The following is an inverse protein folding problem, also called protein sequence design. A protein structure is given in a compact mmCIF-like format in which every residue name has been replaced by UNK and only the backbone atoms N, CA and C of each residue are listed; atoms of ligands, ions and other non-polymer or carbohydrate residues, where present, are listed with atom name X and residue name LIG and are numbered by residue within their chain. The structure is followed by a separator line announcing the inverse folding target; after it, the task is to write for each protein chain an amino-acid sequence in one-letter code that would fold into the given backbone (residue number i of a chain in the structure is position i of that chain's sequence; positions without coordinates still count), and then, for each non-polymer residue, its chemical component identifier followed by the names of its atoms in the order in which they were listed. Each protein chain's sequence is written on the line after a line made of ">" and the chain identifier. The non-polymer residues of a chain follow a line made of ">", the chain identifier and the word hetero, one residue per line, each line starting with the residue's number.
data_IF_106191565369
#
_entry.id   IF_106191565369
#
_cell.length_a   1.000
_cell.length_b   1.000
_cell.length_c   1.000
_cell.angle_alpha   90.00
_cell.angle_beta   90.00
_cell.angle_gamma   90.00
#
_symmetry.space_group_name_H-M   'P 1'
#
loop_
_entity.id
_entity.type
_entity.pdbx_description
1 polymer ?
#
# COMPACT_ATOMS: atom_id res chain seq x y z
N UNK A 1 31.09 -64.53 -20.59
CA UNK A 1 31.44 -62.87 -20.95
C UNK A 1 31.84 -62.69 -19.41
N UNK A 2 33.43 -61.89 -19.72
CA UNK A 2 33.86 -61.61 -18.82
C UNK A 2 34.09 -60.33 -18.61
N UNK A 3 33.33 -59.62 -17.24
CA UNK A 3 32.72 -58.33 -16.80
C UNK A 3 33.12 -57.59 -15.88
N UNK A 4 34.06 -58.68 -15.29
CA UNK A 4 34.24 -57.80 -13.90
C UNK A 4 34.55 -56.61 -13.53
N UNK A 5 35.60 -56.14 -14.35
CA UNK A 5 35.59 -54.75 -14.38
C UNK A 5 34.87 -53.72 -14.62
N UNK A 6 33.74 -54.11 -15.12
CA UNK A 6 32.67 -52.98 -15.65
C UNK A 6 31.83 -53.12 -14.65
N UNK A 7 31.30 -54.23 -13.94
CA UNK A 7 30.37 -54.61 -12.69
C UNK A 7 31.37 -53.78 -11.69
N UNK A 8 32.74 -54.01 -11.85
CA UNK A 8 32.99 -53.08 -10.60
C UNK A 8 33.00 -51.42 -10.89
N UNK A 9 33.41 -50.61 -12.26
CA UNK A 9 32.82 -49.68 -12.28
C UNK A 9 31.57 -49.22 -12.52
N UNK A 10 30.63 -49.73 -12.05
CA UNK A 10 29.62 -49.47 -12.02
C UNK A 10 28.77 -49.42 -10.36
N UNK A 11 29.90 -50.26 -9.51
CA UNK A 11 29.32 -50.55 -8.23
C UNK A 11 29.87 -49.26 -8.03
N UNK A 12 31.17 -48.62 -7.98
CA UNK A 12 31.66 -47.42 -7.55
C UNK A 12 30.93 -46.26 -8.21
N UNK A 13 30.32 -46.11 -9.68
CA UNK A 13 29.11 -45.37 -9.99
C UNK A 13 28.46 -45.17 -9.47
N UNK A 14 27.83 -46.24 -8.72
CA UNK A 14 26.32 -46.28 -7.67
C UNK A 14 26.28 -45.80 -6.59
N UNK A 15 27.80 -46.57 -6.06
CA UNK A 15 28.49 -45.69 -4.45
C UNK A 15 28.26 -44.36 -4.65
N UNK A 16 29.46 -43.60 -5.37
CA UNK A 16 29.49 -42.47 -5.64
C UNK A 16 27.91 -41.69 -5.55
N UNK A 17 27.20 -42.08 -6.46
CA UNK A 17 25.93 -41.30 -7.24
C UNK A 17 24.77 -41.47 -5.68
N UNK A 18 25.08 -42.52 -4.83
CA UNK A 18 24.29 -42.67 -3.89
C UNK A 18 24.99 -41.80 -2.62
N UNK A 19 26.03 -41.77 -2.56
CA UNK A 19 26.27 -40.50 -1.37
C UNK A 19 26.48 -39.22 -2.04
N UNK A 20 26.50 -38.87 -3.24
CA UNK A 20 26.34 -37.48 -3.48
C UNK A 20 24.96 -37.07 -3.63
N UNK A 21 23.93 -38.24 -4.23
CA UNK A 21 22.40 -38.22 -3.80
C UNK A 21 21.85 -37.82 -2.27
N UNK A 22 22.25 -38.58 -1.44
CA UNK A 22 22.18 -38.80 -0.32
C UNK A 22 22.49 -37.09 0.78
N UNK A 23 24.02 -36.68 0.19
CA UNK A 23 24.16 -35.06 0.51
C UNK A 23 23.09 -34.17 -0.18
N UNK A 24 22.95 -34.09 -1.34
CA UNK A 24 22.45 -33.21 -2.07
C UNK A 24 20.22 -33.49 -1.30
N UNK A 25 19.81 -34.49 -1.17
CA UNK A 25 18.44 -34.68 -0.60
C UNK A 25 18.74 -34.60 0.80
N UNK A 26 19.90 -34.42 1.91
CA UNK A 26 19.84 -33.44 2.94
C UNK A 26 19.54 -31.99 2.99
N UNK A 27 20.33 -31.64 1.86
CA UNK A 27 20.29 -30.03 1.03
C UNK A 27 18.78 -29.96 0.64
N UNK A 28 17.83 -30.30 0.64
CA UNK A 28 16.38 -30.46 0.41
C UNK A 28 16.57 -30.41 -1.49
N UNK A 29 18.05 -30.65 -2.17
CA UNK A 29 18.08 -30.76 -3.41
C UNK A 29 16.99 -31.98 -4.15
N UNK A 30 16.43 -31.32 -5.36
CA UNK A 30 15.87 -32.80 -6.03
C UNK A 30 16.54 -33.80 -6.45
N UNK A 31 15.95 -35.12 -6.04
CA UNK A 31 16.45 -36.15 -6.57
C UNK A 31 15.28 -37.13 -7.32
N UNK A 32 16.20 -38.17 -8.09
CA UNK A 32 14.37 -39.57 -8.40
C UNK A 32 14.93 -40.38 -7.72
N UNK A 33 14.22 -41.10 -6.82
CA UNK A 33 14.48 -42.57 -6.57
C UNK A 33 14.31 -43.88 -7.87
N UNK A 34 13.83 -43.38 -8.78
CA UNK A 34 13.14 -44.12 -10.06
C UNK A 34 14.48 -44.01 -10.64
N UNK A 35 15.52 -43.28 -10.90
CA UNK A 35 16.52 -43.25 -11.50
C UNK A 35 17.57 -44.06 -10.59
N UNK A 36 17.50 -43.36 -9.76
CA UNK A 36 18.52 -44.43 -8.37
C UNK A 36 18.42 -45.81 -8.59
N UNK A 37 17.02 -46.52 -8.63
CA UNK A 37 16.22 -47.65 -8.78
C UNK A 37 16.97 -48.50 -10.06
N UNK A 38 16.52 -47.95 -11.12
CA UNK A 38 16.90 -48.40 -12.58
C UNK A 38 18.01 -48.70 -12.70
N UNK A 39 19.07 -47.94 -12.44
CA UNK A 39 20.37 -47.97 -11.98
C UNK A 39 20.81 -49.29 -11.01
N UNK A 40 20.38 -49.22 -10.29
CA UNK A 40 20.43 -50.61 -9.12
C UNK A 40 19.91 -51.91 -10.02
N UNK A 41 18.93 -51.91 -10.72
CA UNK A 41 18.33 -53.27 -11.80
C UNK A 41 18.90 -53.60 -12.81
N UNK A 42 19.58 -52.34 -13.11
CA UNK A 42 20.85 -52.64 -14.44
C UNK A 42 22.21 -52.90 -14.07
N UNK A 43 22.85 -52.75 -12.95
CA UNK A 43 23.79 -53.96 -12.38
C UNK A 43 23.69 -55.42 -12.04
N UNK A 44 22.01 -55.65 -11.23
CA UNK A 44 21.74 -56.99 -11.08
C UNK A 44 21.66 -57.43 -12.60
N UNK A 45 21.26 -57.05 -13.54
CA UNK A 45 21.59 -57.58 -15.00
C UNK A 45 22.80 -58.35 -15.34
N UNK A 46 24.12 -57.36 -14.87
CA UNK A 46 25.15 -57.95 -15.61
C UNK A 46 25.85 -58.51 -14.50
N UNK A 47 25.85 -58.08 -13.11
CA UNK A 47 26.53 -58.53 -12.37
C UNK A 47 26.28 -60.42 -11.79
N UNK A 48 27.32 -61.02 -12.29
CA UNK A 48 27.32 -62.64 -11.73
C UNK A 48 27.12 -62.82 -10.74
N UNK A 49 27.41 -61.87 -9.86
CA UNK A 49 26.59 -63.19 -8.28
C UNK A 49 24.92 -62.66 -7.72
N UNK A 50 24.53 -61.88 -9.10
CA UNK A 50 23.17 -61.32 -9.01
C UNK A 50 22.38 -62.42 -10.18
N UNK A 51 21.89 -61.75 -11.28
CA UNK A 51 21.12 -62.43 -12.29
C UNK A 51 21.96 -62.18 -13.58
N UNK A 52 23.24 -61.51 -13.47
CA UNK A 52 24.33 -61.98 -14.45
C UNK A 52 24.98 -63.38 -14.88
N UNK A 53 24.52 -64.42 -14.94
CA UNK A 53 24.51 -65.60 -15.10
C UNK A 53 23.82 -66.24 -15.44
N UNK A 54 24.15 -67.93 -15.96
CA UNK A 54 22.99 -68.95 -16.43
C UNK A 54 22.49 -69.29 -15.03
N UNK A 55 21.05 -69.60 -14.87
CA UNK A 55 20.27 -69.85 -13.57
C UNK A 55 20.37 -71.58 -13.87
N UNK A 56 20.74 -72.20 -14.63
CA UNK A 56 20.96 -73.64 -14.80
C UNK A 56 21.67 -74.02 -16.22
N UNK A 57 21.70 -75.22 -16.61
CA UNK A 57 22.28 -75.72 -17.66
C UNK A 57 22.32 -75.03 -19.00
N UNK A 58 23.26 -74.87 -19.78
CA UNK A 58 22.83 -75.16 -21.24
C UNK A 58 23.18 -75.62 -22.24
N UNK A 59 22.31 -76.55 -22.99
CA UNK A 59 22.73 -77.17 -23.97
C UNK A 59 23.73 -78.27 -23.29
N UNK A 60 22.80 -78.81 -22.13
CA UNK A 60 23.39 -79.85 -21.03
C UNK A 60 24.57 -79.84 -20.43
N UNK A 61 25.07 -78.86 -20.88
CA UNK A 61 26.75 -78.37 -19.67
C UNK A 61 25.91 -77.45 -18.74
N UNK A 62 26.49 -77.74 -17.15
CA UNK A 62 26.52 -76.94 -15.93
C UNK A 62 26.78 -75.99 -16.14
N UNK A 63 26.66 -74.60 -15.84
CA UNK A 63 26.75 -73.58 -15.61
C UNK A 63 27.47 -73.12 -14.73
N UNK A 64 28.27 -73.75 -14.44
CA UNK A 64 30.13 -73.79 -13.55
C UNK A 64 31.04 -73.41 -14.42
N UNK A 65 32.02 -72.42 -14.15
CA UNK A 65 33.51 -72.62 -14.37
C UNK A 65 34.37 -74.13 -13.33
N UNK A 66 35.28 -74.33 -13.83
CA UNK A 66 36.41 -75.11 -13.94
C UNK A 66 36.75 -74.43 -12.46
N UNK A 67 37.10 -74.99 -11.09
CA UNK A 67 38.35 -74.92 -10.54
C UNK A 67 39.21 -74.47 -11.29
N UNK A 68 40.55 -73.26 -10.63
CA UNK A 68 41.90 -73.00 -11.32
C UNK A 68 42.76 -74.19 -11.02
N UNK A 69 43.23 -74.80 -12.30
CA UNK A 69 44.27 -75.96 -12.18
C UNK A 69 43.46 -77.32 -12.26
N UNK A 70 42.17 -76.92 -11.80
CA UNK A 70 41.19 -78.49 -12.63
C UNK A 70 40.57 -78.84 -13.78
N UNK A 71 39.85 -79.85 -13.92
CA UNK A 71 38.60 -80.16 -14.66
C UNK A 71 37.16 -80.01 -13.42
N UNK A 72 37.15 -80.40 -12.36
CA UNK A 72 35.88 -80.26 -11.55
C UNK A 72 35.81 -78.70 -11.28
N UNK A 73 34.16 -78.99 -11.67
CA UNK A 73 33.06 -77.31 -11.63
C UNK A 73 33.53 -77.30 -9.78
N UNK A 74 33.40 -75.60 -9.97
CA UNK A 74 33.47 -75.01 -8.62
C UNK A 74 31.73 -74.13 -8.78
N UNK A 75 30.94 -74.79 -8.06
CA UNK A 75 29.56 -74.69 -7.96
C UNK A 75 29.06 -72.87 -7.22
N UNK A 76 30.49 -72.75 -7.08
CA UNK A 76 30.27 -71.34 -6.76
C UNK A 76 30.47 -70.05 -7.65
N UNK A 77 31.33 -70.43 -8.88
CA UNK A 77 31.65 -70.16 -10.10
C UNK A 77 31.03 -70.07 -10.94
N UNK A 78 29.87 -69.09 -11.01
CA UNK A 78 28.66 -69.48 -12.32
C UNK A 78 29.38 -68.76 -13.50
N UNK A 79 28.55 -69.13 -14.84
CA UNK A 79 28.82 -68.85 -15.96
C UNK A 79 28.29 -68.04 -15.88
N UNK A 80 29.11 -66.17 -16.42
CA UNK A 80 28.19 -65.51 -16.86
C UNK A 80 27.50 -64.92 -18.22
N UNK A 81 26.65 -64.58 -18.11
CA UNK A 81 25.84 -63.84 -19.34
C UNK A 81 24.85 -62.84 -18.60
N UNK A 82 24.78 -61.59 -19.87
CA UNK A 82 23.55 -60.74 -19.12
C UNK A 82 22.09 -61.02 -19.36
N UNK A 83 21.06 -60.81 -18.51
CA UNK A 83 19.74 -61.25 -17.73
C UNK A 83 18.75 -60.09 -18.54
N UNK A 84 19.88 -59.34 -19.41
CA UNK A 84 18.75 -58.62 -20.30
C UNK A 84 19.62 -58.10 -21.92
N UNK A 85 19.33 -58.14 -22.80
CA UNK A 85 20.12 -57.49 -24.20
C UNK A 85 20.41 -56.09 -24.24
N UNK A 86 21.89 -56.07 -23.24
CA UNK A 86 22.41 -54.81 -23.30
C UNK A 86 23.32 -54.99 -23.98
N UNK A 87 24.56 -53.37 -24.15
CA UNK A 87 25.61 -52.92 -24.64
C UNK A 87 26.38 -52.47 -23.45
N UNK A 88 27.29 -53.43 -23.65
CA UNK A 88 28.08 -52.87 -22.62
C UNK A 88 29.60 -52.05 -22.80
N UNK A 89 30.04 -51.09 -23.48
CA UNK A 89 31.15 -50.44 -23.32
C UNK A 89 31.77 -50.04 -22.40
N UNK A 90 33.25 -50.68 -22.07
CA UNK A 90 34.06 -50.38 -21.39
C UNK A 90 35.64 -50.53 -21.89
N UNK A 91 36.28 -49.39 -21.14
CA UNK A 91 37.86 -49.69 -21.42
C UNK A 91 38.68 -48.73 -20.70
N UNK A 92 39.57 -49.70 -19.91
CA UNK A 92 40.48 -48.91 -19.02
C UNK A 92 41.53 -47.72 -19.25
N UNK A 93 41.22 -46.88 -20.87
CA UNK A 93 42.40 -45.84 -21.01
C UNK A 93 41.38 -44.87 -21.81
N UNK A 94 40.30 -45.53 -22.12
CA UNK A 94 39.29 -44.17 -22.72
C UNK A 94 38.14 -44.38 -23.56
N UNK A 95 37.32 -43.41 -23.93
CA UNK A 95 36.45 -43.68 -24.84
C UNK A 95 36.13 -42.35 -25.39
N UNK A 96 36.41 -42.38 -26.98
CA UNK A 96 36.10 -41.59 -27.84
C UNK A 96 34.82 -41.50 -28.61
N UNK A 97 33.90 -40.30 -28.46
CA UNK A 97 32.57 -40.62 -29.42
C UNK A 97 32.78 -39.10 -30.53
N UNK A 98 33.25 -39.13 -31.63
CA UNK A 98 33.21 -37.75 -32.21
C UNK A 98 33.12 -37.99 -33.99
N UNK A 99 31.94 -36.98 -33.92
CA UNK A 99 31.44 -37.36 -35.53
C UNK A 99 31.46 -36.07 -36.01
N UNK A 100 31.62 -35.38 -37.66
CA UNK A 100 31.91 -34.11 -38.27
C UNK A 100 29.80 -33.87 -38.54
N UNK A 101 29.36 -34.65 -37.91
CA UNK A 101 27.91 -34.18 -37.45
C UNK A 101 27.42 -34.32 -37.01
N UNK A 102 26.30 -34.97 -36.36
CA UNK A 102 25.75 -34.80 -34.87
C UNK A 102 25.47 -36.07 -34.45
N UNK A 103 25.89 -35.83 -33.25
CA UNK A 103 25.65 -37.08 -32.08
C UNK A 103 24.44 -37.15 -31.05
N UNK A 104 23.29 -37.96 -31.39
CA UNK A 104 22.01 -37.97 -30.50
C UNK A 104 22.01 -38.71 -29.50
N UNK A 105 21.74 -38.65 -28.21
CA UNK A 105 22.00 -39.49 -26.98
C UNK A 105 20.15 -39.34 -26.54
N UNK A 106 19.30 -40.74 -26.59
CA UNK A 106 17.93 -41.03 -26.08
C UNK A 106 18.04 -41.76 -25.49
N UNK A 107 17.30 -41.79 -24.48
CA UNK A 107 16.72 -42.57 -23.28
C UNK A 107 15.23 -42.74 -23.22
N UNK A 108 14.36 -43.67 -23.72
CA UNK A 108 12.96 -44.30 -23.17
C UNK A 108 12.92 -43.61 -21.95
N UNK A 109 13.65 -44.07 -20.61
CA UNK A 109 13.62 -44.04 -19.09
C UNK A 109 14.59 -42.99 -19.36
N UNK A 110 15.23 -43.38 -18.53
CA UNK A 110 16.49 -42.67 -17.37
C UNK A 110 17.88 -42.40 -18.45
N UNK A 111 18.33 -41.83 -18.34
CA UNK A 111 19.94 -40.97 -19.06
C UNK A 111 20.74 -40.78 -17.70
N UNK A 112 21.90 -41.54 -17.45
CA UNK A 112 22.86 -41.68 -16.09
C UNK A 112 23.80 -40.79 -16.61
N UNK A 113 24.63 -40.01 -16.43
CA UNK A 113 26.01 -39.41 -16.72
C UNK A 113 26.56 -39.04 -15.29
N UNK A 114 27.64 -39.85 -14.83
CA UNK A 114 28.27 -39.69 -13.68
C UNK A 114 29.84 -39.58 -13.72
N UNK A 115 30.82 -39.22 -13.31
CA UNK A 115 32.18 -38.80 -13.47
C UNK A 115 32.71 -38.54 -12.01
N UNK A 116 33.65 -39.05 -11.70
CA UNK A 116 34.59 -39.91 -10.52
C UNK A 116 35.29 -38.10 -9.69
N UNK A 117 35.89 -37.59 -11.18
CA UNK A 117 36.35 -35.97 -10.99
C UNK A 117 35.45 -35.55 -11.80
N UNK A 118 36.13 -34.84 -13.02
CA UNK A 118 35.71 -33.40 -12.99
C UNK A 118 34.78 -33.46 -14.56
N UNK A 119 33.44 -33.10 -15.02
CA UNK A 119 32.65 -33.26 -16.07
C UNK A 119 32.81 -31.25 -16.67
N UNK A 120 33.20 -31.52 -17.71
CA UNK A 120 33.10 -30.31 -18.90
C UNK A 120 32.44 -30.42 -19.79
N UNK A 121 31.20 -29.51 -20.07
CA UNK A 121 30.53 -29.56 -20.51
C UNK A 121 30.78 -28.20 -21.61
N UNK A 122 30.51 -27.93 -22.84
CA UNK A 122 31.48 -26.93 -23.55
C UNK A 122 30.81 -27.00 -24.79
N UNK A 123 29.74 -25.79 -25.47
CA UNK A 123 29.15 -25.26 -26.64
C UNK A 123 29.68 -24.14 -27.14
N UNK A 124 30.52 -24.01 -28.43
CA UNK A 124 31.10 -23.27 -28.91
C UNK A 124 29.85 -22.19 -28.98
N UNK A 125 28.71 -22.36 -29.18
CA UNK A 125 27.52 -21.37 -29.18
C UNK A 125 26.52 -21.55 -27.82
N UNK A 126 25.51 -22.24 -27.86
CA UNK A 126 24.40 -22.32 -26.70
C UNK A 126 24.82 -23.98 -26.30
N UNK A 127 24.51 -23.57 -24.83
CA UNK A 127 24.53 -24.53 -23.82
C UNK A 127 22.72 -24.75 -23.46
N UNK A 128 21.51 -25.69 -23.64
CA UNK A 128 20.50 -25.43 -22.98
C UNK A 128 20.27 -26.66 -22.14
N UNK A 129 19.60 -26.40 -20.89
CA UNK A 129 18.95 -27.58 -20.31
C UNK A 129 17.29 -27.61 -19.99
N UNK A 130 17.07 -28.01 -20.36
CA UNK A 130 14.92 -27.93 -20.15
C UNK A 130 14.68 -28.96 -19.52
N UNK A 131 14.14 -29.22 -18.70
CA UNK A 131 13.06 -30.55 -17.73
C UNK A 131 11.67 -29.89 -17.63
N UNK A 132 10.67 -31.02 -17.90
CA UNK A 132 9.38 -30.72 -17.75
C UNK A 132 9.13 -30.39 -16.40
N UNK A 133 9.66 -31.30 -15.64
CA UNK A 133 8.97 -31.58 -14.28
C UNK A 133 10.34 -30.57 -13.41
N UNK A 134 11.60 -30.47 -13.28
CA UNK A 134 12.16 -30.38 -12.31
C UNK A 134 13.48 -29.99 -12.19
N UNK A 135 14.22 -29.27 -12.27
CA UNK A 135 15.98 -28.77 -12.83
C UNK A 135 16.70 -28.59 -10.88
N UNK A 136 17.87 -29.39 -10.80
CA UNK A 136 18.43 -29.21 -9.46
C UNK A 136 20.07 -28.71 -9.85
N UNK A 137 20.19 -27.99 -9.25
CA UNK A 137 21.75 -27.53 -9.40
C UNK A 137 22.17 -27.30 -7.81
N UNK A 138 23.14 -28.43 -7.47
CA UNK A 138 23.85 -28.78 -6.10
C UNK A 138 25.46 -28.62 -6.38
N UNK A 139 26.13 -28.37 -5.30
CA UNK A 139 27.42 -28.66 -5.33
C UNK A 139 27.85 -28.66 -3.63
N UNK A 140 28.59 -29.96 -3.21
CA UNK A 140 28.87 -30.18 -2.29
C UNK A 140 29.65 -29.25 -1.67
N UNK A 141 30.82 -28.74 -2.07
CA UNK A 141 31.66 -28.26 -1.96
C UNK A 141 32.13 -27.39 -3.17
N UNK A 142 32.94 -25.75 -2.53
CA UNK A 142 33.37 -25.09 -3.72
C UNK A 142 32.43 -24.00 -4.61
N UNK A 143 31.35 -24.44 -4.34
CA UNK A 143 29.75 -23.35 -4.37
C UNK A 143 30.10 -23.19 -5.92
N UNK A 144 28.87 -22.64 -6.29
CA UNK A 144 27.91 -22.55 -7.38
C UNK A 144 28.40 -21.11 -8.37
N UNK A 145 29.01 -20.67 -9.36
CA UNK A 145 29.17 -19.48 -10.45
C UNK A 145 28.55 -19.56 -11.39
N UNK A 146 27.73 -18.40 -12.11
CA UNK A 146 26.73 -18.02 -12.88
C UNK A 146 26.90 -17.25 -13.47
N UNK A 147 27.72 -16.90 -14.72
CA UNK A 147 28.71 -15.75 -15.40
C UNK A 147 28.32 -15.28 -16.42
N UNK A 148 28.03 -14.43 -16.92
CA UNK A 148 27.65 -13.71 -18.17
C UNK A 148 28.94 -13.20 -18.61
N UNK A 149 29.95 -13.45 -19.59
CA UNK A 149 30.51 -12.17 -19.88
C UNK A 149 30.13 -11.27 -20.51
N UNK A 150 29.67 -11.16 -21.37
CA UNK A 150 28.46 -10.31 -21.78
C UNK A 150 27.06 -10.31 -22.37
N UNK A 151 26.15 -9.55 -21.78
CA UNK A 151 25.03 -9.70 -21.83
C UNK A 151 24.24 -10.28 -20.45
N UNK A 152 22.80 -10.24 -19.86
CA UNK A 152 22.14 -10.16 -19.02
C UNK A 152 22.37 -11.75 -18.15
N UNK A 153 22.17 -11.63 -17.46
CA UNK A 153 21.66 -12.88 -15.99
C UNK A 153 20.17 -12.47 -15.65
N UNK A 154 19.76 -13.45 -15.90
CA UNK A 154 18.30 -13.41 -15.60
C UNK A 154 17.83 -14.76 -14.52
N UNK A 155 17.25 -14.75 -13.80
CA UNK A 155 16.81 -15.96 -12.90
C UNK A 155 15.02 -15.38 -12.63
N UNK A 156 14.07 -16.28 -12.81
CA UNK A 156 12.80 -15.71 -12.90
C UNK A 156 11.85 -16.88 -12.25
N UNK A 157 10.64 -16.70 -11.11
CA UNK A 157 9.84 -17.51 -11.30
C UNK A 157 8.22 -16.76 -11.39
N UNK A 158 7.88 -17.30 -12.39
CA UNK A 158 6.69 -16.83 -13.03
C UNK A 158 4.92 -17.19 -11.87
N UNK A 159 5.16 -18.28 -11.72
CA UNK A 159 3.52 -18.70 -10.82
C UNK A 159 4.14 -18.94 -9.42
N UNK A 160 5.19 -18.99 -8.53
CA UNK A 160 5.83 -19.04 -7.82
C UNK A 160 6.61 -17.95 -6.80
N UNK A 161 7.01 -18.55 -5.86
CA UNK A 161 8.13 -17.74 -5.02
C UNK A 161 9.58 -17.84 -5.53
N UNK A 162 10.48 -16.89 -5.87
CA UNK A 162 11.71 -16.58 -6.04
C UNK A 162 12.29 -16.75 -4.60
N UNK A 163 13.36 -17.64 -3.86
CA UNK A 163 13.71 -17.31 -2.97
C UNK A 163 15.03 -17.37 -3.02
N UNK A 164 15.96 -16.54 -2.15
CA UNK A 164 17.71 -16.39 -1.98
C UNK A 164 18.13 -16.50 -0.10
N UNK A 165 18.82 -17.60 0.00
CA UNK A 165 18.64 -17.60 1.19
C UNK A 165 20.28 -17.76 1.24
N UNK A 166 21.05 -17.09 2.37
CA UNK A 166 22.38 -16.93 2.48
C UNK A 166 22.55 -17.42 4.22
N UNK A 167 23.51 -18.44 4.76
CA UNK A 167 23.43 -18.19 6.45
C UNK A 167 24.37 -16.93 6.70
N UNK A 168 25.19 -16.66 5.66
CA UNK A 168 25.98 -15.27 5.95
C UNK A 168 25.83 -14.32 5.03
N UNK A 169 26.21 -13.69 4.69
CA UNK A 169 25.54 -12.17 3.66
C UNK A 169 24.84 -12.84 2.00
N UNK A 170 24.11 -11.72 1.55
CA UNK A 170 23.44 -11.39 0.96
C UNK A 170 24.25 -10.11 0.27
N UNK A 171 25.13 -10.19 -0.77
CA UNK A 171 25.28 -8.83 -1.03
C UNK A 171 24.87 -8.48 -2.82
N UNK A 172 24.14 -7.02 -2.75
CA UNK A 172 23.60 -6.74 -3.90
C UNK A 172 23.95 -5.73 -4.57
N UNK A 173 25.46 -5.82 -5.78
CA UNK A 173 26.41 -4.44 -5.95
C UNK A 173 25.85 -4.37 -7.76
N UNK A 174 25.50 -2.93 -7.61
CA UNK A 174 25.30 -2.53 -9.22
C UNK A 174 26.84 -1.35 -9.02
N UNK A 175 27.61 -1.66 -10.30
CA UNK A 175 29.16 -0.71 -9.71
C UNK A 175 28.68 0.29 -10.81
N UNK A 176 28.43 0.31 -11.80
CA UNK A 176 27.83 1.59 -12.74
C UNK A 176 26.70 2.34 -13.01
N UNK A 177 25.79 1.96 -12.60
CA UNK A 177 24.36 2.04 -12.25
C UNK A 177 23.51 2.22 -10.89
N UNK A 178 22.38 1.60 -11.42
CA UNK A 178 21.43 1.33 -9.84
C UNK A 178 21.35 0.09 -9.56
N UNK A 179 20.31 -0.11 -7.82
CA UNK A 179 19.54 -1.10 -8.08
C UNK A 179 18.11 -0.77 -7.67
N UNK A 180 17.28 -1.71 -8.28
CA UNK A 180 15.34 -1.49 -8.47
C UNK A 180 15.25 -2.71 -8.18
N UNK A 181 14.60 -2.41 -6.63
CA UNK A 181 13.67 -3.49 -5.97
C UNK A 181 12.13 -2.90 -6.30
N UNK A 182 11.37 -3.62 -7.21
CA UNK A 182 10.07 -2.85 -7.22
C UNK A 182 9.06 -4.62 -6.86
N UNK A 183 7.81 -4.27 -6.29
CA UNK A 183 6.81 -5.04 -5.51
C UNK A 183 5.50 -4.94 -5.97
N UNK A 184 4.37 -5.03 -6.42
CA UNK A 184 2.93 -4.72 -6.82
C UNK A 184 2.29 -4.45 -5.54
N UNK A 185 2.77 -5.09 -4.34
CA UNK A 185 1.95 -5.41 -2.99
C UNK A 185 2.73 -4.55 -2.04
N UNK A 186 3.84 -5.21 -1.51
CA UNK A 186 4.73 -5.05 -0.29
C UNK A 186 6.43 -4.95 -0.67
N UNK A 187 7.34 -4.24 0.33
CA UNK A 187 8.37 -4.13 0.40
C UNK A 187 8.68 -3.94 1.74
N UNK A 188 9.91 -5.32 2.29
CA UNK A 188 10.23 -5.46 3.68
C UNK A 188 11.25 -5.58 3.71
N UNK A 189 12.22 -4.20 4.34
CA UNK A 189 13.74 -4.21 4.27
C UNK A 189 13.37 -4.52 6.08
N UNK A 190 14.06 -5.95 6.80
CA UNK A 190 14.65 -5.77 8.08
C UNK A 190 15.59 -6.36 8.28
N UNK A 191 16.55 -5.79 9.61
CA UNK A 191 17.37 -6.16 10.48
C UNK A 191 17.02 -5.78 11.94
N UNK A 192 17.32 -7.07 12.46
CA UNK A 192 16.67 -7.40 14.33
C UNK A 192 14.82 -6.59 14.35
N UNK A 193 14.85 -5.88 15.13
CA UNK A 193 13.60 -5.03 15.12
C UNK A 193 13.91 -3.95 14.55
N UNK A 194 14.62 -3.29 13.60
CA UNK A 194 14.06 -2.25 12.53
C UNK A 194 13.97 -2.73 11.62
N UNK A 195 12.69 -2.07 10.95
CA UNK A 195 12.21 -2.05 9.55
C UNK A 195 11.90 -1.42 8.92
N UNK A 196 12.14 -1.01 7.56
CA UNK A 196 11.25 -0.10 6.12
C UNK A 196 10.13 -1.01 5.56
N UNK A 197 8.97 -0.67 5.81
CA UNK A 197 7.86 -1.07 4.97
C UNK A 197 7.42 -0.52 4.27
N UNK A 198 7.02 -1.17 2.75
CA UNK A 198 6.56 0.26 1.37
C UNK A 198 5.26 -0.87 1.46
N UNK A 199 4.15 -0.74 1.87
CA UNK A 199 3.27 -1.33 1.22
C UNK A 199 1.87 -0.34 1.23
N UNK A 200 1.72 -0.70 -0.26
CA UNK A 200 0.14 0.07 -0.93
C UNK A 200 0.80 1.11 -1.20
N UNK A 201 -0.05 2.45 -0.17
CA UNK A 201 0.89 3.98 -0.53
C UNK A 201 1.92 4.36 0.61
N UNK A 202 1.42 3.42 1.47
CA UNK A 202 2.20 3.93 3.02
C UNK A 202 3.82 3.34 3.13
N UNK A 203 4.34 4.55 3.85
CA UNK A 203 5.86 3.85 3.84
C UNK A 203 6.00 3.79 5.45
N UNK A 204 6.45 3.01 6.21
CA UNK A 204 6.41 2.80 8.13
C UNK A 204 8.07 2.85 8.20
N UNK A 205 8.83 3.20 8.86
CA UNK A 205 9.92 3.06 9.56
C UNK A 205 9.75 3.21 10.69
N UNK A 206 10.05 1.77 11.23
CA UNK A 206 9.82 1.23 13.08
C UNK A 206 11.04 0.43 13.74
N UNK A 207 11.08 1.49 14.66
CA UNK A 207 12.52 0.97 15.11
C UNK A 207 12.12 0.96 16.22
N UNK A 208 12.88 0.12 17.66
CA UNK A 208 12.88 0.30 19.07
C UNK A 208 14.09 1.49 19.39
N UNK A 209 15.11 1.14 18.64
CA UNK A 209 15.91 2.74 18.73
C UNK A 209 15.89 3.73 18.22
N UNK A 210 17.27 4.42 18.36
CA UNK A 210 17.21 5.77 18.01
C UNK A 210 16.85 5.79 16.20
N UNK A 211 15.92 6.87 15.74
CA UNK A 211 16.00 7.02 14.04
C UNK A 211 16.71 8.03 14.34
N UNK A 212 17.95 8.11 13.41
CA UNK A 212 18.78 9.23 13.04
C UNK A 212 18.57 9.99 11.82
N UNK A 213 17.84 10.86 11.23
CA UNK A 213 18.14 11.67 10.15
C UNK A 213 19.23 12.36 10.01
N UNK A 214 20.68 12.65 8.96
CA UNK A 214 21.26 13.45 8.90
C UNK A 214 21.38 14.11 7.65
N UNK A 215 20.90 15.45 7.15
CA UNK A 215 20.95 16.34 6.72
C UNK A 215 21.29 17.74 6.83
N UNK A 216 21.82 18.86 5.70
CA UNK A 216 21.92 19.81 5.76
C UNK A 216 20.72 20.85 5.98
N UNK A 217 19.37 20.14 4.94
CA UNK A 217 18.06 20.49 5.34
C UNK A 217 16.92 19.53 5.55
N UNK A 218 15.94 19.49 6.09
CA UNK A 218 14.82 18.77 6.19
C UNK A 218 13.25 19.21 6.07
N UNK A 219 13.26 19.13 4.51
CA UNK A 219 12.17 19.68 3.62
C UNK A 219 10.64 18.94 4.14
N UNK A 220 9.78 18.94 5.15
CA UNK A 220 8.78 18.46 5.59
C UNK A 220 7.48 19.77 4.92
N UNK A 221 7.55 19.93 3.73
CA UNK A 221 6.62 20.65 2.97
C UNK A 221 5.11 20.71 4.14
N UNK A 222 4.27 21.68 4.46
CA UNK A 222 3.02 21.05 4.90
C UNK A 222 2.02 20.27 3.85
N UNK A 223 1.77 19.22 4.23
CA UNK A 223 0.60 18.68 4.30
C UNK A 223 -0.90 18.88 3.42
N UNK A 224 -1.15 18.64 2.30
CA UNK A 224 -2.27 19.30 1.23
C UNK A 224 -3.40 19.87 2.58
N UNK A 225 -2.99 21.24 2.77
CA UNK A 225 -3.98 21.49 3.64
C UNK A 225 -5.49 22.23 2.59
N UNK A 226 -6.62 21.48 2.37
CA UNK A 226 -7.46 21.69 1.93
C UNK A 226 -8.31 22.60 3.09
N UNK A 227 -8.91 23.88 2.84
CA UNK A 227 -9.48 24.39 3.40
C UNK A 227 -11.01 24.13 4.23
N UNK A 228 -11.24 23.42 5.12
CA UNK A 228 -12.83 22.63 5.30
C UNK A 228 -13.44 23.63 4.64
N UNK A 229 -14.48 23.17 3.45
CA UNK A 229 -15.47 23.96 3.00
C UNK A 229 -16.56 23.84 3.93
N UNK A 230 -16.88 24.49 5.22
CA UNK A 230 -17.52 24.95 6.16
C UNK A 230 -18.72 25.44 5.55
N UNK A 231 -20.11 24.81 5.14
CA UNK A 231 -21.00 25.74 5.04
C UNK A 231 -21.60 26.99 5.93
N UNK A 232 -21.65 27.62 4.90
CA UNK A 232 -21.68 29.23 5.70
C UNK A 232 -23.22 28.78 7.01
N UNK A 233 -22.88 29.39 8.35
CA UNK A 233 -23.36 29.43 9.61
C UNK A 233 -24.74 30.24 9.08
N UNK A 234 -26.22 29.49 9.19
CA UNK A 234 -26.95 30.66 9.20
C UNK A 234 -27.00 31.99 9.92
N UNK A 235 -26.61 32.77 9.05
CA UNK A 235 -26.37 34.61 9.88
C UNK A 235 -27.60 35.64 10.23
N UNK A 236 -28.78 34.57 10.41
CA UNK A 236 -30.19 35.58 10.41
C UNK A 236 -30.47 35.52 12.03
N UNK A 237 -30.29 35.08 13.17
CA UNK A 237 -30.33 35.13 14.34
C UNK A 237 -29.61 35.89 15.37
N UNK A 238 -29.20 37.29 15.44
CA UNK A 238 -28.89 38.11 16.50
C UNK A 238 -27.97 39.24 16.14
N UNK A 239 -29.13 39.98 16.02
CA UNK A 239 -28.78 41.77 16.36
C UNK A 239 -30.07 42.47 17.15
N UNK A 240 -29.11 42.35 18.41
CA UNK A 240 -30.47 43.33 19.11
C UNK A 240 -30.73 44.25 18.70
N UNK A 241 -31.68 45.10 18.16
CA UNK A 241 -32.40 46.43 18.05
C UNK A 241 -32.66 46.73 19.27
N UNK A 242 -31.89 47.56 19.77
CA UNK A 242 -31.71 48.48 21.15
C UNK A 242 -32.21 50.12 20.11
N UNK A 243 -33.31 50.27 19.51
CA UNK A 243 -33.05 51.65 18.84
C UNK A 243 -33.49 52.57 20.46
N UNK A 244 -32.48 53.83 20.30
CA UNK A 244 -33.72 54.47 21.63
C UNK A 244 -33.91 55.76 20.62
N UNK A 245 -35.75 56.22 21.53
CA UNK A 245 -36.47 57.04 21.02
C UNK A 245 -35.71 57.89 20.94
N UNK A 246 -36.55 58.76 19.77
CA UNK A 246 -35.18 60.19 19.97
C UNK A 246 -35.99 61.25 19.02
N UNK A 247 -36.38 62.53 19.86
CA UNK A 247 -37.55 63.48 19.39
C UNK A 247 -36.50 64.64 19.26
N UNK A 248 -36.77 65.71 18.69
CA UNK A 248 -36.47 67.08 18.71
C UNK A 248 -37.42 67.54 17.96
N UNK A 249 -37.69 69.46 18.06
CA UNK A 249 -39.12 69.88 17.47
C UNK A 249 -38.32 70.83 16.62
N UNK A 250 -39.07 71.62 15.46
CA UNK A 250 -38.51 72.13 14.77
C UNK A 250 -39.51 73.31 14.62
N UNK A 251 -38.92 74.84 14.57
CA UNK A 251 -40.12 75.98 13.77
C UNK A 251 -39.22 76.33 13.36
N UNK A 252 -40.56 76.44 12.44
CA UNK A 252 -40.54 76.80 10.75
C UNK A 252 -41.66 78.27 11.04
N UNK A 253 -40.82 79.47 9.92
CA UNK A 253 -41.89 80.33 10.20
C UNK A 253 -43.29 80.34 8.79
N UNK A 254 -44.66 80.32 9.53
CA UNK A 254 -45.99 80.08 8.87
C UNK A 254 -46.16 81.30 7.82
N UNK A 255 -44.97 82.33 7.50
CA UNK A 255 -45.04 83.58 6.66
C UNK A 255 -44.35 82.99 5.39
N UNK A 256 -42.88 82.48 5.88
CA UNK A 256 -41.67 82.04 4.90
C UNK A 256 -41.83 80.62 4.58
N UNK A 257 -41.87 79.93 5.32
CA UNK A 257 -41.57 78.09 5.38
C UNK A 257 -40.07 78.08 5.87
N UNK A 258 -39.82 78.99 6.40
CA UNK A 258 -38.06 78.91 6.57
C UNK A 258 -38.01 78.47 7.84
N UNK A 259 -36.87 77.85 8.22
CA UNK A 259 -36.65 77.59 10.02
C UNK A 259 -36.37 78.77 10.70
N UNK A 260 -36.88 79.00 11.94
CA UNK A 260 -36.94 80.09 12.70
C UNK A 260 -35.56 80.34 14.11
N UNK A 261 -34.97 80.71 14.15
CA UNK A 261 -33.72 80.70 14.67
C UNK A 261 -34.34 81.13 16.25
N UNK A 262 -33.65 81.17 17.81
CA UNK A 262 -34.64 81.25 18.56
C UNK A 262 -35.55 81.56 19.20
N UNK A 263 -36.06 80.73 18.92
CA UNK A 263 -37.82 80.38 18.59
C UNK A 263 -37.44 79.62 19.96
N UNK A 264 -38.81 80.07 21.44
CA UNK A 264 -38.44 79.14 22.81
C UNK A 264 -39.33 78.32 22.18
N UNK A 265 -39.25 77.02 22.88
CA UNK A 265 -39.91 75.54 22.74
C UNK A 265 -40.10 75.25 24.04
N UNK A 266 -41.41 74.76 24.62
CA UNK A 266 -41.34 73.84 25.68
C UNK A 266 -42.01 72.66 25.23
N UNK A 267 -41.47 71.47 26.03
CA UNK A 267 -42.09 70.12 25.75
C UNK A 267 -42.71 69.70 27.30
N UNK A 268 -44.38 69.45 27.31
CA UNK A 268 -44.45 68.77 28.27
C UNK A 268 -44.78 67.39 27.85
N UNK A 269 -44.23 66.63 29.31
CA UNK A 269 -44.68 65.24 29.18
C UNK A 269 -46.53 65.07 29.64
N UNK A 270 -47.06 64.70 28.55
CA UNK A 270 -48.50 64.10 28.98
C UNK A 270 -48.74 63.49 30.14
N UNK A 271 -47.79 62.37 30.47
CA UNK A 271 -47.78 61.50 31.80
C UNK A 271 -47.34 62.20 33.32
N UNK A 272 -46.81 63.16 32.69
CA UNK A 272 -45.74 63.40 34.09
C UNK A 272 -46.16 64.71 34.77
N UNK A 273 -47.03 65.33 33.75
CA UNK A 273 -47.51 66.95 33.81
C UNK A 273 -46.63 67.91 33.69
N UNK A 274 -45.10 68.04 34.08
CA UNK A 274 -44.03 68.37 34.22
C UNK A 274 -43.61 68.82 32.41
N UNK A 275 -42.82 69.75 32.63
CA UNK A 275 -41.61 70.21 31.59
C UNK A 275 -40.92 69.31 31.30
N UNK A 276 -40.58 68.66 30.28
CA UNK A 276 -39.70 67.45 30.29
C UNK A 276 -38.33 68.31 29.49
N UNK A 277 -38.84 69.40 28.19
CA UNK A 277 -37.43 69.98 27.92
C UNK A 277 -38.20 71.75 27.83
N UNK A 278 -37.59 72.48 27.94
CA UNK A 278 -37.32 74.03 27.82
C UNK A 278 -36.10 74.32 26.79
N UNK A 279 -35.87 75.37 25.94
CA UNK A 279 -34.71 75.29 25.11
C UNK A 279 -35.16 76.46 23.81
N UNK A 280 -34.45 76.88 23.27
CA UNK A 280 -34.32 77.66 21.88
C UNK A 280 -34.11 77.15 20.82
N UNK A 281 -35.04 77.33 19.84
CA UNK A 281 -34.06 76.83 18.10
C UNK A 281 -32.80 77.07 17.77
N UNK A 282 -31.98 76.75 17.55
CA UNK A 282 -30.89 76.97 16.87
C UNK A 282 -30.39 77.25 15.54
N UNK A 283 -29.57 77.50 14.73
CA UNK A 283 -29.43 78.60 13.81
C UNK A 283 -30.23 77.58 12.79
N UNK A 284 -30.66 76.05 12.74
CA UNK A 284 -31.27 75.44 11.68
C UNK A 284 -32.98 75.35 11.86
N UNK A 285 -33.03 75.94 13.10
CA UNK A 285 -34.88 76.52 13.55
C UNK A 285 -35.07 75.01 14.48
N UNK A 286 -34.37 73.86 14.72
CA UNK A 286 -34.65 72.94 15.61
C UNK A 286 -33.45 72.69 16.86
N UNK A 287 -34.64 72.47 18.04
CA UNK A 287 -33.96 72.41 19.45
C UNK A 287 -32.92 70.58 19.25
N UNK A 288 -31.86 71.21 20.55
CA UNK A 288 -31.13 69.86 20.47
C UNK A 288 -32.01 68.75 20.88
N UNK A 289 -31.63 67.45 20.17
CA UNK A 289 -32.30 66.37 20.26
C UNK A 289 -32.06 65.39 22.03
N UNK A 290 -33.17 64.86 22.19
CA UNK A 290 -33.74 64.33 23.28
C UNK A 290 -33.92 62.90 23.24
N UNK A 291 -32.69 62.19 24.36
CA UNK A 291 -33.05 60.73 23.92
C UNK A 291 -33.42 60.02 25.16
N UNK A 292 -34.64 59.06 24.48
CA UNK A 292 -35.53 58.32 25.71
C UNK A 292 -35.24 57.24 25.71
N UNK A 293 -34.37 56.40 26.84
CA UNK A 293 -33.94 54.86 26.63
C UNK A 293 -35.06 53.93 26.94
N UNK A 294 -35.90 54.68 27.62
CA UNK A 294 -36.82 53.24 28.17
C UNK A 294 -38.10 52.75 27.58
N UNK A 295 -39.11 54.08 27.20
CA UNK A 295 -40.65 54.13 26.45
C UNK A 295 -40.63 55.08 25.38
N UNK A 296 -41.66 54.99 24.67
CA UNK A 296 -42.47 55.56 23.75
C UNK A 296 -43.14 56.78 24.74
N UNK A 297 -43.30 58.12 24.62
CA UNK A 297 -43.91 59.22 25.56
C UNK A 297 -44.20 60.27 24.13
N UNK A 298 -45.64 60.63 24.68
CA UNK A 298 -46.49 61.83 24.20
C UNK A 298 -45.79 62.80 24.68
N UNK A 299 -45.94 63.97 23.82
CA UNK A 299 -45.31 65.40 24.22
C UNK A 299 -46.49 66.40 23.70
N UNK A 300 -46.78 67.47 24.35
CA UNK A 300 -47.51 68.96 24.24
C UNK A 300 -46.34 69.73 23.68
N UNK A 301 -45.91 70.25 22.96
CA UNK A 301 -45.53 71.14 22.45
C UNK A 301 -45.78 72.48 22.46
N UNK A 302 -45.53 73.79 22.81
CA UNK A 302 -45.80 74.95 22.88
C UNK A 302 -44.15 75.75 22.09
N UNK A 303 -44.50 76.00 20.90
CA UNK A 303 -43.98 77.15 20.38
C UNK A 303 -44.09 78.35 20.54
N UNK A 304 -43.24 79.07 20.50
CA UNK A 304 -43.89 80.89 20.71
C UNK A 304 -42.06 81.90 20.97
N UNK A 305 -42.69 82.67 21.08
CA UNK A 305 -41.27 83.63 21.82
C UNK A 305 -41.89 84.78 22.63
N UNK A 306 -41.57 85.06 23.53
CA UNK A 306 -41.89 86.01 25.07
C UNK A 306 -42.38 85.41 26.14
N UNK A 307 -42.54 86.68 27.08
CA UNK A 307 -43.32 85.86 28.19
C UNK A 307 -44.64 85.19 28.39
N UNK A 308 -44.51 84.19 28.28
CA UNK A 308 -45.67 82.81 28.42
C UNK A 308 -46.40 82.86 29.30
N UNK A 309 -47.45 83.70 29.26
CA UNK A 309 -48.88 83.26 30.29
C UNK A 309 -49.50 82.08 29.82
N UNK A 310 -49.88 81.08 30.94
CA UNK A 310 -50.50 80.01 30.23
C UNK A 310 -51.91 80.01 30.86
N UNK A 311 -53.03 81.14 29.81
CA UNK A 311 -54.47 80.80 30.60
C UNK A 311 -55.17 79.56 30.24
N UNK A 312 -55.10 78.94 31.60
CA UNK A 312 -55.86 77.49 31.88
C UNK A 312 -57.28 78.41 31.80
N UNK A 313 -58.41 78.25 30.88
CA UNK A 313 -59.35 78.57 31.09
C UNK A 313 -60.19 77.07 30.93
N UNK A 314 -60.67 76.74 32.42
CA UNK A 314 -61.59 76.03 33.03
C UNK A 314 -63.12 76.38 32.61
N UNK A 315 -63.50 75.68 31.14
CA UNK A 315 -64.97 75.92 30.79
C UNK A 315 -65.61 75.48 32.23
N UNK A 316 -66.91 76.56 32.80
CA UNK A 316 -68.10 75.61 33.40
C UNK A 316 -69.19 75.95 32.10
N UNK A 317 -69.85 75.03 32.57
CA UNK A 317 -71.35 74.72 31.60
C UNK A 317 -71.97 75.41 31.27
N UNK A 318 -72.60 75.74 30.29
CA UNK A 318 -73.59 76.61 29.86
C UNK A 318 -75.00 76.43 30.71
N UNK A 319 -75.59 77.27 31.22
CA UNK A 319 -77.19 77.04 31.93
C UNK A 319 -78.03 78.08 31.06
N UNK A 320 -78.74 77.23 30.49
CA UNK A 320 -80.42 78.00 29.50
C UNK A 320 -81.37 78.75 30.27
N UNK A 321 -81.48 79.73 30.41
CA UNK A 321 -82.92 80.23 30.60
C UNK A 321 -83.83 80.14 30.38
N UNK A 322 -84.72 79.74 31.20
CA UNK A 322 -86.54 80.06 30.77
C UNK A 322 -87.08 81.27 30.91
N UNK A 323 -88.37 81.85 30.76
CA UNK A 323 -89.62 80.73 30.71
C UNK A 323 -90.52 81.17 29.83
N UNK A 324 -91.48 80.07 29.32
CA UNK A 324 -92.54 80.53 28.22
C UNK A 324 -92.96 80.16 26.90
N UNK A 325 -93.10 79.64 25.95
CA UNK A 325 -93.80 78.83 25.21
C UNK A 325 -94.40 80.01 24.03
N UNK A 326 -93.86 80.09 23.00
CA UNK A 326 -94.69 79.85 21.75
C UNK A 326 -94.68 78.67 20.81
N UNK A 327 -96.05 77.98 21.38
CA UNK A 327 -96.84 76.95 20.16
C UNK A 327 -95.89 76.55 18.97
N UNK A 328 -95.87 75.36 18.47
CA UNK A 328 -97.06 74.49 17.78
C UNK A 328 -96.89 74.40 16.12
N UNK A 329 -96.87 73.61 15.80
CA UNK A 329 -97.57 73.34 14.19
C UNK A 329 -95.75 73.78 13.84
N UNK A 330 -95.71 72.79 12.63
CA UNK A 330 -96.65 71.64 11.64
C UNK A 330 -95.74 71.16 10.70
N UNK A 331 -96.09 70.21 10.53
CA UNK A 331 -95.79 69.52 8.86
C UNK A 331 -94.70 69.73 8.33
N UNK A 332 -94.20 68.99 7.45
CA UNK A 332 -93.46 68.90 5.88
C UNK A 332 -92.38 68.92 5.63
N UNK A 333 -91.77 67.55 4.87
CA UNK A 333 -90.78 66.73 3.97
C UNK A 333 -89.60 67.27 4.34
#
# INVERSE_FOLDING_TARGET
>A
MDAAEAVASLKATQSLGTTLLDAATGQHALTSKAAVQAHKDFLAQIDPADKGKFAGPVNGQDAAKPTAGSRDLDASSPVEKFGAPVVLIDSAAGINWATPASTALFAGQHLHWTTQSDMHMTAAYTSSSVSAEATSLYAHEGGIQAIAGNGPVSVQAHTDRLEILADKEVAVISVNDGIEVKANKRIVLQAGQASITLDGQDITFACPGTFSVKGAQHVLDGGSSEAAQLEELPHLLVTPLLQPYSLRWAATSAVTGKPSADVDVHALDIGSNGIAFSGKTAGDGRTPRILDQERPQDFSVLIGSGDWVTHVRTNQDPVVSGPDDWMELEAEE
#
